data_IF_479196125954
#
_entry.id   IF_479196125954
#
_cell.length_a   1.000
_cell.length_b   1.000
_cell.length_c   1.000
_cell.angle_alpha   90.00
_cell.angle_beta   90.00
_cell.angle_gamma   90.00
#
_symmetry.space_group_name_H-M   'P 1'
#
loop_
_entity.id
_entity.type
_entity.pdbx_description
1 polymer ?
#
# COMPACT_ATOMS: atom_id res chain seq x y z
N UNK A 1 -13.42 0.31 22.57
CA UNK A 1 -12.84 0.58 21.01
C UNK A 1 -14.60 0.31 20.28
N UNK A 2 -15.37 1.72 19.54
CA UNK A 2 -16.60 1.64 19.17
C UNK A 2 -16.35 0.45 17.93
N UNK A 3 -17.41 -0.50 17.94
CA UNK A 3 -17.73 -1.12 16.95
C UNK A 3 -17.81 -0.81 15.34
N UNK A 4 -17.62 -0.91 14.32
CA UNK A 4 -18.03 0.07 12.89
C UNK A 4 -19.86 -0.42 13.44
N UNK A 5 -21.06 0.33 12.92
CA UNK A 5 -21.71 -0.11 13.42
C UNK A 5 -22.49 -0.18 12.04
N UNK A 6 -23.92 -0.62 11.30
CA UNK A 6 -24.03 -1.38 10.37
C UNK A 6 -24.76 -0.05 9.65
N UNK A 7 -25.28 0.66 10.40
CA UNK A 7 -25.48 2.41 9.11
C UNK A 7 -24.38 2.64 8.57
N UNK A 8 -23.17 3.23 9.53
CA UNK A 8 -21.63 3.34 9.44
C UNK A 8 -21.13 2.62 8.25
N UNK A 9 -21.00 1.55 8.02
CA UNK A 9 -20.73 0.73 6.88
C UNK A 9 -21.51 0.84 5.85
N UNK A 10 -23.03 0.94 5.83
CA UNK A 10 -23.88 0.82 4.60
C UNK A 10 -23.82 2.55 4.20
N UNK A 11 -23.47 4.00 4.97
CA UNK A 11 -23.35 4.64 4.46
C UNK A 11 -21.61 4.78 3.46
N UNK A 12 -20.78 4.35 4.34
CA UNK A 12 -19.13 4.10 4.04
C UNK A 12 -19.61 2.95 2.46
N UNK A 13 -20.37 1.92 2.27
CA UNK A 13 -20.16 1.56 0.98
C UNK A 13 -20.80 2.25 0.24
N UNK A 14 -21.86 2.88 0.14
CA UNK A 14 -22.20 3.37 -0.46
C UNK A 14 -21.41 4.70 -1.15
N UNK A 15 -20.57 5.65 -0.30
CA UNK A 15 -20.12 6.11 -1.02
C UNK A 15 -18.48 5.59 -1.69
N UNK A 16 -17.99 4.78 -1.32
CA UNK A 16 -17.25 3.86 -2.29
C UNK A 16 -17.49 3.41 -3.42
N UNK A 17 -19.02 3.34 -3.68
CA UNK A 17 -19.55 2.54 -4.57
C UNK A 17 -19.84 3.83 -6.09
N UNK A 18 -20.22 5.04 -5.13
CA UNK A 18 -20.44 6.60 -5.94
C UNK A 18 -18.80 6.77 -6.50
N UNK A 19 -17.97 6.49 -5.88
CA UNK A 19 -16.52 7.05 -5.95
C UNK A 19 -16.23 5.76 -7.24
N UNK A 20 -16.19 4.43 -7.28
CA UNK A 20 -16.11 3.95 -8.15
C UNK A 20 -17.02 4.18 -9.31
N UNK A 21 -17.95 4.88 -9.27
CA UNK A 21 -18.70 4.97 -10.67
C UNK A 21 -18.63 6.51 -11.27
N UNK A 22 -18.15 7.10 -10.30
CA UNK A 22 -17.38 8.72 -10.77
C UNK A 22 -15.76 8.25 -11.21
N UNK A 23 -15.25 7.71 -11.06
CA UNK A 23 -13.58 7.15 -11.45
C UNK A 23 -13.70 6.45 -12.32
N UNK A 24 -14.26 5.69 -12.81
CA UNK A 24 -14.44 4.31 -13.54
C UNK A 24 -13.36 3.55 -13.33
N UNK A 25 -13.34 3.37 -12.08
CA UNK A 25 -12.71 2.61 -11.03
C UNK A 25 -12.87 0.79 -11.67
N UNK A 26 -11.87 0.35 -12.01
CA UNK A 26 -12.67 -1.27 -12.02
C UNK A 26 -12.78 -2.20 -10.77
N UNK A 27 -11.98 -1.77 -10.19
CA UNK A 27 -12.25 -2.52 -8.99
C UNK A 27 -11.73 -1.77 -7.47
N UNK A 28 -12.25 -1.89 -6.04
CA UNK A 28 -11.26 -1.28 -5.05
C UNK A 28 -11.59 -2.61 -4.29
N UNK A 29 -10.35 -2.42 -3.49
CA UNK A 29 -10.29 -3.13 -2.12
C UNK A 29 -10.10 -2.18 -1.00
N UNK A 30 -10.73 -2.85 -0.24
CA UNK A 30 -11.11 -1.67 1.29
C UNK A 30 -10.67 -2.60 2.24
N UNK A 31 -9.90 -2.28 3.17
CA UNK A 31 -9.28 -2.82 4.72
C UNK A 31 -9.16 -1.63 5.64
N UNK A 32 -9.47 -1.69 7.08
CA UNK A 32 -9.70 -0.93 8.04
C UNK A 32 -9.42 -1.61 9.00
N UNK A 33 -7.91 -1.61 9.59
CA UNK A 33 -7.15 -2.57 10.65
C UNK A 33 -7.15 -1.25 11.92
N UNK A 34 -7.05 -1.77 13.23
CA UNK A 34 -6.93 -1.21 14.46
C UNK A 34 -5.60 -1.21 14.57
N UNK A 35 -5.20 -0.44 15.69
CA UNK A 35 -3.72 -0.40 16.00
C UNK A 35 -3.03 -1.52 16.35
N UNK A 36 -3.52 -2.56 16.50
CA UNK A 36 -3.06 -3.99 16.63
C UNK A 36 -2.87 -5.11 15.82
N UNK A 37 -3.01 -4.37 14.69
CA UNK A 37 -3.47 -4.71 13.18
C UNK A 37 -4.63 -6.20 13.13
N UNK A 38 -6.05 -5.82 13.92
CA UNK A 38 -6.85 -6.59 13.57
C UNK A 38 -7.77 -6.11 12.72
N UNK A 39 -8.31 -6.75 11.46
CA UNK A 39 -9.00 -6.38 10.61
C UNK A 39 -10.42 -6.49 11.28
N UNK A 40 -11.18 -4.54 10.86
CA UNK A 40 -12.19 -3.98 11.57
C UNK A 40 -13.16 -4.19 10.59
N UNK A 41 -12.56 -4.11 9.16
CA UNK A 41 -13.81 -4.23 7.85
C UNK A 41 -13.15 -4.68 6.79
N UNK A 42 -13.15 -5.26 5.66
CA UNK A 42 -12.86 -5.77 4.82
C UNK A 42 -13.69 -6.15 3.67
N UNK A 43 -13.68 -4.90 1.95
CA UNK A 43 -14.36 -5.46 1.29
C UNK A 43 -13.88 -4.90 0.30
N UNK A 44 -14.47 -5.99 -0.93
CA UNK A 44 -13.80 -5.81 -2.24
C UNK A 44 -15.08 -5.24 -3.35
N UNK A 45 -14.97 -3.99 -3.98
CA UNK A 45 -15.75 -3.60 -4.84
C UNK A 45 -15.78 -3.90 -6.75
N UNK A 46 -16.28 -4.41 -7.14
CA UNK A 46 -16.22 -4.86 -8.62
C UNK A 46 -14.96 -5.92 -9.22
N UNK A 47 -14.19 -5.58 -10.24
CA UNK A 47 -13.46 -6.53 -11.01
C UNK A 47 -12.07 -6.64 -10.79
N UNK A 48 -11.27 -7.30 -10.85
CA UNK A 48 -10.03 -8.02 -11.26
C UNK A 48 -9.54 -7.77 -12.41
N UNK A 49 -10.68 -8.33 -13.29
CA UNK A 49 -10.61 -8.03 -14.86
C UNK A 49 -12.11 -8.18 -15.06
N UNK A 50 -12.37 -7.27 -16.20
CA UNK A 50 -13.54 -6.33 -15.94
C UNK A 50 -13.99 -7.55 -17.43
N UNK A 51 -13.37 -7.60 -18.25
CA UNK A 51 -13.96 -8.20 -19.12
C UNK A 51 -14.31 -9.90 -19.46
N UNK A 52 -13.48 -10.23 -18.31
CA UNK A 52 -13.87 -11.99 -17.82
C UNK A 52 -14.58 -12.04 -16.85
N UNK A 53 -15.28 -10.98 -16.15
CA UNK A 53 -16.19 -10.36 -14.79
C UNK A 53 -15.29 -11.24 -13.53
N UNK A 54 -14.38 -11.25 -13.23
CA UNK A 54 -13.44 -12.07 -12.38
C UNK A 54 -13.47 -11.07 -11.31
N UNK A 55 -13.79 -10.98 -10.03
CA UNK A 55 -14.55 -10.36 -9.36
C UNK A 55 -12.73 -10.11 -8.28
N UNK A 56 -12.71 -9.36 -7.65
CA UNK A 56 -11.31 -9.29 -6.77
C UNK A 56 -11.95 -10.12 -5.68
N UNK A 57 -10.81 -10.29 -5.22
CA UNK A 57 -10.67 -11.06 -3.92
C UNK A 57 -9.24 -11.05 -3.15
N UNK A 58 -9.20 -11.74 -1.84
CA UNK A 58 -7.95 -11.56 -0.93
C UNK A 58 -6.91 -11.83 -1.46
N UNK A 59 -6.65 -12.51 -2.81
CA UNK A 59 -5.57 -13.03 -3.29
C UNK A 59 -4.68 -11.85 -4.50
N UNK A 60 -6.09 -10.93 -4.27
CA UNK A 60 -6.13 -9.99 -5.68
C UNK A 60 -4.55 -8.87 -5.63
N UNK A 61 -3.79 -9.08 -6.47
CA UNK A 61 -2.61 -8.42 -6.30
C UNK A 61 -2.94 -7.13 -6.90
N UNK A 62 -2.60 -6.05 -6.00
CA UNK A 62 -2.53 -4.69 -6.14
C UNK A 62 -1.49 -3.79 -6.81
N UNK A 63 -0.64 -3.11 -7.60
CA UNK A 63 0.70 -2.52 -7.58
C UNK A 63 0.54 -1.25 -6.41
N UNK A 64 1.55 -1.43 -5.91
CA UNK A 64 1.65 0.03 -5.02
C UNK A 64 1.85 1.08 -4.96
N UNK A 65 2.35 1.36 -6.57
CA UNK A 65 2.97 2.13 -7.20
C UNK A 65 4.12 2.81 -5.70
N UNK A 66 3.67 4.14 -6.00
CA UNK A 66 5.02 5.08 -5.05
C UNK A 66 4.73 4.84 -3.52
N UNK A 67 3.13 4.34 -3.09
CA UNK A 67 3.34 3.87 -1.29
C UNK A 67 4.72 2.77 -1.49
N UNK A 68 4.96 1.83 -2.37
CA UNK A 68 6.30 1.03 -2.03
C UNK A 68 7.59 1.63 -1.27
N UNK A 69 7.65 3.18 -2.21
CA UNK A 69 9.02 4.09 -1.04
C UNK A 69 9.42 3.76 0.64
N UNK A 70 7.61 3.82 1.11
CA UNK A 70 7.27 3.57 2.74
C UNK A 70 8.08 2.65 2.92
N UNK A 71 7.94 1.26 2.32
CA UNK A 71 7.82 -0.09 2.72
C UNK A 71 9.85 -0.13 2.46
N UNK A 72 10.22 0.55 1.51
CA UNK A 72 11.91 0.50 1.30
C UNK A 72 12.64 1.73 2.38
N UNK A 73 11.71 2.72 2.43
CA UNK A 73 12.25 3.55 3.84
C UNK A 73 12.16 2.82 5.04
N UNK A 74 11.19 1.98 5.12
CA UNK A 74 11.19 1.38 6.56
C UNK A 74 12.16 0.20 6.73
N UNK A 75 11.94 -0.21 5.63
CA UNK A 75 13.53 -1.09 5.49
C UNK A 75 14.60 -1.08 5.77
N UNK A 76 14.57 0.06 5.25
CA UNK A 76 16.37 0.90 5.55
C UNK A 76 16.35 1.06 7.31
N UNK A 77 15.90 1.94 7.62
CA UNK A 77 15.34 2.19 8.75
C UNK A 77 15.65 0.77 9.67
N UNK A 78 15.54 -0.51 9.64
CA UNK A 78 15.31 -1.87 10.15
C UNK A 78 16.93 -1.87 9.88
N UNK A 79 17.46 -1.75 9.01
CA UNK A 79 19.11 -1.76 8.69
C UNK A 79 19.71 -0.79 10.09
N UNK A 80 19.67 -0.03 9.93
CA UNK A 80 19.88 1.78 10.55
C UNK A 80 20.22 1.16 12.19
N UNK A 81 18.98 0.48 12.63
CA UNK A 81 18.70 -0.11 13.90
C UNK A 81 19.38 -1.17 14.24
N UNK A 82 19.39 -2.20 13.45
CA UNK A 82 20.29 -3.01 13.97
C UNK A 82 22.09 -2.87 13.19
N UNK A 83 22.48 -1.42 13.09
CA UNK A 83 23.86 -1.30 13.45
C UNK A 83 24.16 -1.49 11.72
N UNK A 84 23.60 -1.91 10.63
CA UNK A 84 23.95 -2.62 9.54
C UNK A 84 24.11 -1.42 8.37
N UNK A 85 23.24 -0.63 8.57
CA UNK A 85 23.52 0.89 7.27
C UNK A 85 23.64 2.00 8.27
N UNK A 86 24.09 3.21 8.03
CA UNK A 86 24.39 4.19 8.48
C UNK A 86 24.00 5.20 7.68
N UNK A 87 22.81 6.62 8.19
CA UNK A 87 22.05 7.21 6.74
C UNK A 87 22.64 8.47 6.28
N UNK A 88 24.77 8.70 7.09
CA UNK A 88 25.14 9.22 6.44
C UNK A 88 26.41 8.68 5.90
N UNK A 89 25.93 7.17 5.44
CA UNK A 89 27.04 6.84 4.40
C UNK A 89 26.79 7.17 3.00
N UNK A 90 27.75 7.13 2.48
CA UNK A 90 28.07 6.95 0.78
C UNK A 90 26.96 5.67 0.08
N UNK A 91 26.16 6.11 -0.22
CA UNK A 91 25.66 4.38 -1.10
C UNK A 91 26.35 3.63 -1.64
N UNK A 92 27.44 4.20 -2.03
CA UNK A 92 28.69 3.51 -2.67
C UNK A 92 29.31 2.32 -1.75
N UNK A 93 29.30 2.72 -0.34
CA UNK A 93 29.95 1.63 0.40
C UNK A 93 28.84 0.44 0.31
N UNK A 94 27.71 0.71 0.02
CA UNK A 94 26.66 -1.01 0.11
C UNK A 94 26.16 -1.41 -1.20
N UNK A 95 26.10 -0.39 -2.40
CA UNK A 95 25.97 -0.62 -3.68
C UNK A 95 26.98 0.16 -4.41
N UNK A 96 28.54 -0.65 -4.63
CA UNK A 96 29.74 -0.17 -5.18
C UNK A 96 29.23 0.36 -6.38
N UNK A 97 28.59 -0.34 -7.26
CA UNK A 97 27.96 0.15 -8.74
C UNK A 97 27.14 0.97 -9.00
N UNK A 98 26.53 1.70 -7.71
CA UNK A 98 25.89 2.52 -7.87
C UNK A 98 26.74 4.26 -8.51
N UNK A 99 25.99 4.60 -9.80
CA UNK A 99 26.78 5.82 -10.25
C UNK A 99 25.65 6.99 -10.24
N UNK A 100 25.97 8.47 -10.33
CA UNK A 100 25.07 9.36 -10.48
C UNK A 100 26.06 9.90 -11.78
N UNK A 101 25.35 10.46 -12.95
CA UNK A 101 25.92 11.15 -13.78
C UNK A 101 26.86 12.35 -13.64
N UNK A 102 27.20 12.54 -12.35
CA UNK A 102 28.57 13.45 -11.88
C UNK A 102 29.81 12.85 -11.41
N UNK A 103 29.37 11.41 -11.67
CA UNK A 103 29.86 10.46 -11.14
C UNK A 103 30.48 11.10 -9.09
N UNK A 104 29.71 11.69 -8.56
CA UNK A 104 29.81 12.68 -6.87
C UNK A 104 29.22 11.19 -6.30
N UNK A 105 30.23 11.27 -4.89
CA UNK A 105 29.67 9.95 -3.84
C UNK A 105 27.94 11.10 -3.73
N UNK A 106 26.94 10.19 -3.23
CA UNK A 106 25.48 10.29 -3.23
C UNK A 106 25.39 9.41 -1.34
#
# INVERSE_FOLDING_TARGET
>A
MNKITNASRFLFEELVSRIQERSNAVGIAVAIVDRNGNTQYEKFFGYRDQERKLPIDEDTIFGLASVTKSFVALSIMQLVEAGKVDLDDPVRKYIPEFTNRNQKPI
#
